data_IF_229599060431
#
_entry.id   IF_229599060431
#
_cell.length_a   1.000
_cell.length_b   1.000
_cell.length_c   1.000
_cell.angle_alpha   90.00
_cell.angle_beta   90.00
_cell.angle_gamma   90.00
#
_symmetry.space_group_name_H-M   'P 1'
#
loop_
_entity.id
_entity.type
_entity.pdbx_description
1 polymer ?
#
# COMPACT_ATOMS: atom_id res chain seq x y z
N UNK A 1 -4.07 -10.96 -0.01
CA UNK A 1 -3.64 -10.52 0.64
C UNK A 1 -1.83 -10.17 -0.46
N UNK A 2 -1.29 -8.96 0.08
CA UNK A 2 0.05 -9.05 -0.84
C UNK A 2 1.32 -9.47 0.67
N UNK A 3 1.75 -10.12 -0.34
CA UNK A 3 2.88 -11.14 0.63
C UNK A 3 4.25 -10.04 0.52
N UNK A 4 5.02 -10.41 1.54
CA UNK A 4 6.11 -9.50 1.50
C UNK A 4 7.75 -9.79 0.59
N UNK A 5 7.12 -10.86 0.18
CA UNK A 5 8.00 -11.82 -1.05
C UNK A 5 7.70 -10.44 -2.11
N UNK A 6 6.59 -10.03 -2.31
CA UNK A 6 5.92 -9.23 -4.04
C UNK A 6 6.65 -8.21 -3.82
N UNK A 7 6.66 -7.55 -2.53
CA UNK A 7 7.31 -6.39 -2.29
C UNK A 7 8.66 -5.83 -2.31
N UNK A 8 9.62 -7.04 -1.98
CA UNK A 8 10.42 -7.22 -2.57
C UNK A 8 11.42 -7.16 -3.97
N UNK A 9 9.95 -7.24 -4.54
CA UNK A 9 10.51 -7.74 -6.14
C UNK A 9 10.25 -6.26 -6.53
N UNK A 10 9.78 -5.51 -6.23
CA UNK A 10 9.19 -4.31 -7.05
C UNK A 10 10.16 -3.06 -6.45
N UNK A 11 10.27 -2.29 -7.35
CA UNK A 11 11.15 -1.04 -7.22
C UNK A 11 10.19 0.02 -6.74
N UNK A 12 10.68 1.00 -6.08
CA UNK A 12 10.48 2.11 -5.29
C UNK A 12 9.23 2.85 -5.80
N UNK A 13 9.55 2.82 -7.57
CA UNK A 13 8.52 3.37 -8.28
C UNK A 13 7.20 2.38 -8.43
N UNK A 14 7.44 0.99 -8.75
CA UNK A 14 7.11 0.46 -8.66
C UNK A 14 5.54 0.01 -7.46
N UNK A 15 5.82 0.52 -6.39
CA UNK A 15 5.50 0.40 -5.26
C UNK A 15 4.43 1.53 -4.88
N UNK A 16 4.97 2.80 -5.44
CA UNK A 16 4.21 3.44 -5.45
C UNK A 16 2.93 3.66 -6.15
N UNK A 17 3.17 3.11 -7.47
CA UNK A 17 1.97 2.64 -8.34
C UNK A 17 1.10 1.66 -7.83
N UNK A 18 1.60 1.05 -7.35
CA UNK A 18 0.82 -0.35 -6.41
C UNK A 18 0.00 0.51 -5.58
N UNK A 19 0.54 1.56 -4.90
CA UNK A 19 0.45 2.52 -3.60
C UNK A 19 -1.39 3.45 -4.29
N UNK A 20 -1.32 3.89 -5.63
CA UNK A 20 -2.02 4.59 -6.24
C UNK A 20 -3.25 3.73 -6.24
N UNK A 21 -3.05 2.56 -7.05
CA UNK A 21 -4.02 1.32 -7.54
C UNK A 21 -4.99 1.40 -5.80
N UNK A 22 -3.91 0.63 -4.97
CA UNK A 22 -4.91 0.46 -3.95
C UNK A 22 -5.73 1.79 -3.25
N UNK A 23 -5.54 3.13 -3.55
CA UNK A 23 -6.12 4.09 -2.89
C UNK A 23 -7.37 4.29 -3.73
N UNK A 24 -7.03 4.25 -4.99
CA UNK A 24 -8.29 4.34 -6.34
C UNK A 24 -9.30 2.89 -5.72
N UNK A 25 -8.65 1.80 -5.59
CA UNK A 25 -9.66 0.99 -4.81
C UNK A 25 -10.42 1.50 -3.78
N UNK A 26 -9.64 1.83 -2.90
CA UNK A 26 -10.36 2.45 -1.41
C UNK A 26 -11.33 3.51 -1.73
N UNK A 27 -11.28 4.47 -2.58
CA UNK A 27 -11.92 5.48 -2.90
C UNK A 27 -13.52 4.46 -3.76
N UNK A 28 -13.54 3.93 -4.47
CA UNK A 28 -14.27 2.94 -4.56
C UNK A 28 -15.25 2.55 -3.43
N UNK A 29 -14.56 1.91 -2.72
CA UNK A 29 -15.07 1.63 -1.78
C UNK A 29 -15.53 2.26 -0.69
N UNK A 30 -15.38 3.28 -0.40
CA UNK A 30 -15.78 4.24 0.50
C UNK A 30 -16.76 4.81 -0.45
N UNK A 31 -17.05 4.98 -1.57
CA UNK A 31 -17.95 5.61 -2.41
C UNK A 31 -19.51 4.87 -2.04
N UNK A 32 -19.11 3.31 -2.28
CA UNK A 32 -20.24 1.82 -1.99
C UNK A 32 -20.60 1.99 -0.14
N UNK A 33 -19.85 2.37 0.24
CA UNK A 33 -20.04 2.51 1.20
C UNK A 33 -21.01 3.75 1.97
N UNK A 34 -20.63 4.81 1.42
CA UNK A 34 -21.18 6.32 1.72
C UNK A 34 -22.48 6.48 0.97
N UNK A 35 -22.67 5.79 -0.71
CA UNK A 35 -24.17 5.19 -0.83
C UNK A 35 -24.77 4.32 -0.47
N UNK A 36 -24.56 4.12 0.80
CA UNK A 36 -25.42 2.49 1.76
C UNK A 36 -25.43 1.60 0.82
N UNK A 37 -24.83 1.18 -0.27
CA UNK A 37 -24.58 -0.38 -0.78
C UNK A 37 -23.14 -0.87 0.11
N UNK A 38 -23.90 -2.27 0.31
CA UNK A 38 -23.00 -3.19 1.13
C UNK A 38 -21.49 -2.82 -0.29
N UNK A 39 -20.04 -3.09 -0.11
CA UNK A 39 -19.12 -3.08 -0.68
C UNK A 39 -19.31 -4.99 -1.36
N UNK A 40 -18.92 -5.34 -2.74
CA UNK A 40 -18.74 -6.59 -2.60
C UNK A 40 -18.17 -7.46 -1.94
N UNK A 41 -17.21 -7.01 -2.02
CA UNK A 41 -16.28 -8.05 -0.56
C UNK A 41 -16.43 -7.17 0.79
N UNK A 42 -16.90 -7.59 1.39
CA UNK A 42 -17.12 -7.47 2.65
C UNK A 42 -15.47 -7.53 3.46
N UNK A 43 -14.58 -8.33 3.34
CA UNK A 43 -13.43 -8.22 3.72
C UNK A 43 -12.57 -7.25 3.22
N UNK A 44 -13.06 -7.13 1.89
CA UNK A 44 -12.44 -5.88 0.82
C UNK A 44 -11.68 -4.60 1.71
N UNK A 45 -12.00 -3.63 2.54
CA UNK A 45 -11.89 -2.52 2.96
C UNK A 45 -10.40 -2.61 4.05
N UNK A 46 -10.85 -3.79 4.37
CA UNK A 46 -9.54 -4.18 5.81
C UNK A 46 -8.65 -5.00 4.97
N UNK A 47 -8.48 -5.50 3.66
CA UNK A 47 -7.57 -5.77 2.87
C UNK A 47 -7.12 -5.04 2.46
N UNK A 48 -7.41 -3.95 1.65
CA UNK A 48 -6.86 -3.03 1.31
C UNK A 48 -6.00 -1.77 2.12
N UNK A 49 -6.80 -1.80 3.29
CA UNK A 49 -5.83 -0.89 4.13
C UNK A 49 -4.44 -1.44 4.54
N UNK A 50 -4.60 -3.18 5.29
CA UNK A 50 -3.03 -3.96 5.28
C UNK A 50 -2.61 -3.83 3.98
N UNK A 51 -2.97 -4.09 2.65
CA UNK A 51 -1.98 -3.87 2.09
C UNK A 51 -1.25 -2.56 1.80
N UNK A 52 -1.82 -1.35 1.88
CA UNK A 52 -1.56 0.08 1.83
C UNK A 52 -0.10 0.01 3.04
N UNK A 53 -0.66 -0.39 4.57
CA UNK A 53 0.25 -0.54 5.32
C UNK A 53 1.49 -0.93 4.83
N UNK A 54 1.70 -2.08 4.76
CA UNK A 54 2.39 -2.91 4.14
C UNK A 54 3.80 -2.11 3.45
N UNK A 55 3.03 -1.62 2.17
CA UNK A 55 3.83 -0.85 1.63
C UNK A 55 4.20 -0.01 1.74
N UNK A 56 3.67 1.37 2.84
CA UNK A 56 4.02 2.06 3.47
C UNK A 56 5.23 1.92 4.29
N UNK A 57 5.32 0.47 5.07
CA UNK A 57 6.00 0.44 5.81
C UNK A 57 7.40 -0.24 5.26
N UNK A 58 7.34 -0.82 3.75
CA UNK A 58 8.29 -1.41 3.17
C UNK A 58 9.02 0.30 2.80
N UNK A 59 8.45 0.61 2.24
CA UNK A 59 9.37 1.86 1.77
C UNK A 59 9.71 2.99 2.44
N UNK A 60 9.01 2.88 3.62
CA UNK A 60 10.10 3.58 4.70
C UNK A 60 10.82 2.97 5.35
N UNK A 61 10.82 1.59 5.40
CA UNK A 61 11.82 1.09 5.60
C UNK A 61 13.17 1.07 4.91
N UNK A 62 13.02 0.83 3.33
CA UNK A 62 14.02 1.14 2.47
C UNK A 62 14.87 2.47 2.29
N UNK A 63 14.03 3.40 2.35
CA UNK A 63 14.25 5.22 2.69
C UNK A 63 15.04 5.54 4.18
N UNK A 64 15.33 3.97 5.50
CA UNK A 64 15.48 4.40 6.28
C UNK A 64 17.12 3.92 6.42
N UNK A 65 17.52 2.57 5.41
CA UNK A 65 18.67 2.04 4.89
C UNK A 65 19.24 2.85 4.26
N UNK A 66 18.92 4.38 3.84
CA UNK A 66 19.41 4.92 2.66
C UNK A 66 19.81 6.14 3.26
N UNK A 67 19.37 6.32 4.44
CA UNK A 67 19.72 7.40 5.39
C UNK A 67 20.50 7.10 5.74
N UNK A 68 20.82 5.88 7.06
CA UNK A 68 22.24 5.73 7.64
C UNK A 68 23.41 5.53 6.20
N UNK A 69 23.45 5.99 5.24
CA UNK A 69 24.63 5.39 4.43
C UNK A 69 25.17 6.90 3.77
N UNK A 70 24.30 7.96 3.98
CA UNK A 70 24.64 9.31 4.09
C UNK A 70 25.20 9.81 4.97
N UNK A 71 25.74 9.63 5.91
CA UNK A 71 26.85 10.24 6.71
C UNK A 71 28.47 9.46 7.16
N UNK A 72 28.91 9.39 5.99
CA UNK A 72 30.18 9.08 5.73
C UNK A 72 30.93 10.31 4.32
N UNK A 73 30.69 11.43 4.58
CA UNK A 73 31.96 12.28 3.57
C UNK A 73 31.68 13.65 4.52
#
# INVERSE_FOLDING_TARGET
>A
MVKKKDLKKLTEQGLNERLEELRKEMIKINAQISTGTPPENKGGVKQVKKNIARILTYLNQNKSSIKSQGVKS
#
